data_IF_254156158243
#
_entry.id   IF_254156158243
#
_cell.length_a   1.000
_cell.length_b   1.000
_cell.length_c   1.000
_cell.angle_alpha   90.00
_cell.angle_beta   90.00
_cell.angle_gamma   90.00
#
_symmetry.space_group_name_H-M   'P 1'
#
loop_
_entity.id
_entity.type
_entity.pdbx_description
1 polymer ?
#
# COMPACT_ATOMS: atom_id res chain seq x y z
N UNK A 1 18.87 -28.75 -24.02
CA UNK A 1 18.96 -27.28 -23.87
C UNK A 1 17.93 -26.48 -23.39
N UNK A 2 16.96 -26.80 -22.02
CA UNK A 2 15.80 -25.86 -21.58
C UNK A 2 16.22 -24.49 -21.86
N UNK A 3 15.44 -23.70 -21.84
CA UNK A 3 15.42 -21.84 -22.12
C UNK A 3 15.35 -21.86 -20.80
N UNK A 4 16.15 -21.23 -19.98
CA UNK A 4 15.63 -20.83 -18.15
C UNK A 4 14.97 -19.62 -18.10
N UNK A 5 14.39 -19.13 -19.65
CA UNK A 5 13.14 -17.89 -19.85
C UNK A 5 11.95 -18.70 -20.18
N UNK A 6 11.13 -17.90 -19.05
CA UNK A 6 9.52 -18.35 -19.58
C UNK A 6 9.51 -18.27 -21.47
N UNK A 7 8.44 -18.67 -21.83
CA UNK A 7 8.17 -18.27 -23.41
C UNK A 7 7.40 -16.79 -23.29
N UNK A 8 6.55 -16.57 -22.45
CA UNK A 8 5.91 -15.79 -21.84
C UNK A 8 5.56 -15.27 -20.21
N UNK A 9 5.59 -14.04 -20.43
CA UNK A 9 5.75 -13.00 -19.18
C UNK A 9 4.73 -12.40 -19.11
N UNK A 10 3.82 -12.43 -18.18
CA UNK A 10 2.31 -11.73 -17.48
C UNK A 10 2.77 -10.31 -16.94
N UNK A 11 2.64 -9.57 -16.92
CA UNK A 11 2.80 -8.21 -16.29
C UNK A 11 1.72 -7.34 -15.88
N UNK A 12 2.13 -6.56 -15.26
CA UNK A 12 0.17 -5.44 -14.15
C UNK A 12 0.51 -4.71 -15.62
N UNK A 13 1.08 -4.00 -15.98
CA UNK A 13 0.95 -2.90 -17.06
C UNK A 13 2.01 -2.43 -17.30
N UNK A 14 2.12 -1.43 -18.73
CA UNK A 14 2.82 -0.65 -18.87
C UNK A 14 4.47 -0.36 -18.51
N UNK A 15 4.64 0.00 -17.26
CA UNK A 15 5.51 0.04 -16.20
C UNK A 15 6.67 -0.68 -16.10
N UNK A 16 5.73 -2.08 -15.74
CA UNK A 16 6.64 -3.34 -15.60
C UNK A 16 7.08 -3.81 -17.21
N UNK A 17 6.28 -3.76 -18.09
CA UNK A 17 6.81 -4.29 -19.26
C UNK A 17 7.79 -3.04 -19.98
N UNK A 18 8.33 -1.50 -19.70
CA UNK A 18 8.92 -1.06 -20.14
C UNK A 18 10.38 -1.39 -19.47
N UNK A 19 9.84 -1.87 -17.72
CA UNK A 19 11.21 -1.81 -17.35
C UNK A 19 11.87 -3.44 -17.91
N UNK A 20 11.07 -3.99 -17.66
CA UNK A 20 11.72 -5.68 -18.65
C UNK A 20 11.91 -5.39 -20.08
N UNK A 21 11.62 -4.33 -20.95
CA UNK A 21 12.53 -4.34 -22.10
C UNK A 21 13.64 -3.37 -22.24
N UNK A 22 13.70 -2.81 -21.24
CA UNK A 22 15.07 -1.66 -21.05
C UNK A 22 15.97 -1.98 -20.36
N UNK A 23 15.59 -3.24 -19.25
CA UNK A 23 16.60 -3.13 -18.59
C UNK A 23 16.87 -4.93 -18.86
N UNK A 24 16.32 -5.70 -19.01
CA UNK A 24 16.33 -7.24 -19.74
C UNK A 24 16.04 -6.89 -20.66
N UNK A 25 16.17 -6.39 -21.60
CA UNK A 25 15.55 -6.88 -23.35
C UNK A 25 15.16 -7.70 -23.87
N UNK A 26 14.02 -7.97 -23.24
CA UNK A 26 12.82 -8.93 -22.94
C UNK A 26 12.16 -8.55 -24.44
N UNK A 27 12.02 -9.46 -25.51
CA UNK A 27 11.18 -9.22 -26.45
C UNK A 27 9.54 -8.68 -26.48
N UNK A 28 8.87 -7.63 -27.31
CA UNK A 28 7.56 -7.25 -27.21
C UNK A 28 6.67 -8.55 -27.11
N UNK A 29 6.67 -9.40 -27.68
CA UNK A 29 6.36 -11.06 -28.18
C UNK A 29 6.37 -11.89 -26.88
N UNK A 30 6.99 -11.78 -25.91
CA UNK A 30 7.00 -12.08 -24.97
C UNK A 30 6.49 -11.93 -23.63
N UNK A 31 5.72 -10.77 -23.89
CA UNK A 31 4.93 -10.13 -22.23
C UNK A 31 4.08 -10.07 -22.83
N UNK A 32 2.93 -10.07 -21.77
CA UNK A 32 1.89 -10.01 -21.70
C UNK A 32 1.33 -8.98 -20.88
N UNK A 33 0.64 -7.78 -20.99
CA UNK A 33 -0.10 -6.78 -20.47
C UNK A 33 -1.33 -7.58 -19.64
N UNK A 34 -1.39 -7.96 -18.95
CA UNK A 34 -2.41 -9.24 -18.14
C UNK A 34 -3.07 -8.05 -17.33
N UNK A 35 -3.04 -7.34 -16.28
CA UNK A 35 -3.03 -6.32 -15.20
C UNK A 35 -2.70 -7.61 -13.99
N UNK A 36 -3.29 -7.08 -12.98
CA UNK A 36 -3.13 -7.61 -11.78
C UNK A 36 -4.49 -8.44 -11.08
N UNK A 37 -4.82 -9.91 -11.57
CA UNK A 37 -5.77 -11.06 -11.08
C UNK A 37 -5.87 -10.77 -9.81
N UNK A 38 -4.91 -10.59 -8.46
CA UNK A 38 -5.41 -10.23 -7.38
C UNK A 38 -6.39 -8.90 -6.71
N UNK A 39 -6.38 -7.64 -7.84
CA UNK A 39 -6.87 -6.51 -7.26
C UNK A 39 -8.18 -6.54 -8.43
N UNK A 40 -8.85 -7.57 -8.95
CA UNK A 40 -9.95 -7.56 -9.46
C UNK A 40 -10.91 -7.14 -8.99
N UNK A 41 -10.97 -8.36 -7.54
CA UNK A 41 -12.20 -7.44 -6.47
C UNK A 41 -12.07 -6.46 -6.12
N UNK A 42 -11.40 -5.48 -5.94
CA UNK A 42 -10.86 -4.18 -5.31
C UNK A 42 -11.74 -3.19 -6.48
N UNK A 43 -11.53 -3.56 -7.91
CA UNK A 43 -12.21 -2.22 -8.42
C UNK A 43 -13.94 -3.17 -8.79
N UNK A 44 -14.40 -3.81 -8.61
CA UNK A 44 -15.46 -3.93 -8.12
C UNK A 44 -16.76 -3.17 -6.83
N UNK A 45 -15.87 -2.92 -6.28
CA UNK A 45 -15.85 -2.09 -4.84
C UNK A 45 -16.97 -1.16 -5.24
N UNK A 46 -18.34 -0.80 -4.58
CA UNK A 46 -18.73 0.05 -4.27
C UNK A 46 -18.33 1.03 -3.33
N UNK A 47 -18.11 2.25 -3.13
CA UNK A 47 -17.54 3.55 -1.80
C UNK A 47 -18.84 3.51 -0.94
N UNK A 48 -18.20 2.77 0.03
CA UNK A 48 -19.36 2.88 1.28
C UNK A 48 -18.96 3.89 2.02
N UNK A 49 -19.85 5.23 1.88
CA UNK A 49 -19.81 5.92 3.01
C UNK A 49 -19.31 5.88 5.03
N UNK A 50 -18.60 6.00 5.50
CA UNK A 50 -19.14 5.94 6.54
C UNK A 50 -20.10 6.87 7.34
N UNK A 51 -20.67 6.17 7.76
CA UNK A 51 -22.07 6.97 8.48
C UNK A 51 -21.52 7.73 10.37
N UNK A 52 -20.80 7.68 10.65
CA UNK A 52 -20.06 7.76 11.66
C UNK A 52 -19.53 9.39 11.55
N UNK A 53 -19.65 10.16 12.96
CA UNK A 53 -19.36 11.19 12.95
C UNK A 53 -17.71 11.52 12.80
N UNK A 54 -17.30 10.56 13.58
CA UNK A 54 -15.85 10.43 13.58
C UNK A 54 -15.19 9.77 12.50
N UNK A 55 -13.83 10.42 12.44
CA UNK A 55 -13.01 9.94 10.71
C UNK A 55 -12.38 8.80 11.29
N UNK A 56 -12.28 7.75 10.46
CA UNK A 56 -11.25 6.56 10.57
C UNK A 56 -9.82 6.43 10.09
N UNK A 57 -9.20 6.55 10.58
CA UNK A 57 -7.65 6.24 9.97
C UNK A 57 -7.35 4.56 10.14
N UNK A 58 -7.11 3.81 9.04
CA UNK A 58 -6.42 2.86 8.72
C UNK A 58 -4.94 2.85 8.84
N UNK A 59 -4.29 2.07 10.29
CA UNK A 59 -2.61 1.65 9.75
C UNK A 59 -2.46 0.31 9.68
N UNK A 60 -1.82 0.39 8.60
CA UNK A 60 -1.10 -0.92 7.50
C UNK A 60 0.28 -0.74 8.21
N UNK A 61 1.04 -1.05 9.36
CA UNK A 61 2.33 -1.54 9.71
C UNK A 61 2.76 -2.63 8.80
N UNK A 62 4.03 -2.38 7.76
CA UNK A 62 4.75 -3.76 6.80
C UNK A 62 5.65 -3.98 7.97
N UNK A 63 5.80 -5.66 7.98
CA UNK A 63 6.89 -6.06 8.67
C UNK A 63 8.04 -5.65 7.82
N UNK A 64 8.65 -5.87 9.47
CA UNK A 64 10.50 -5.11 9.42
C UNK A 64 10.83 -6.81 8.83
N UNK A 65 11.56 -7.11 7.71
CA UNK A 65 12.75 -8.13 7.15
C UNK A 65 14.06 -8.30 7.90
N UNK A 66 14.40 -9.06 8.51
CA UNK A 66 15.24 -8.86 9.46
C UNK A 66 16.66 -8.97 8.00
N UNK A 67 17.10 -8.15 7.92
CA UNK A 67 18.52 -8.33 7.37
C UNK A 67 19.34 -8.08 8.46
N UNK A 68 20.22 -9.26 8.65
CA UNK A 68 21.40 -9.24 9.76
C UNK A 68 22.28 -8.12 10.12
N UNK A 69 22.40 -7.49 10.65
CA UNK A 69 23.36 -5.87 11.03
C UNK A 69 23.11 -4.87 12.01
N UNK A 70 23.59 -4.46 12.46
CA UNK A 70 23.21 -2.98 13.41
C UNK A 70 22.51 -1.91 13.36
N UNK A 71 22.39 -2.01 11.27
CA UNK A 71 20.74 -1.44 10.86
C UNK A 71 19.78 -2.04 10.76
N UNK A 72 18.92 -3.05 11.40
CA UNK A 72 18.03 -3.78 11.44
C UNK A 72 17.95 -3.37 13.00
N UNK A 73 19.00 -3.55 13.98
CA UNK A 73 18.09 -2.67 15.40
C UNK A 73 18.03 -1.46 15.56
N UNK A 74 18.34 -0.72 14.75
CA UNK A 74 18.22 0.59 14.79
C UNK A 74 16.64 0.92 14.13
N UNK A 75 16.50 0.40 12.73
CA UNK A 75 15.51 0.47 12.16
C UNK A 75 14.49 -0.11 12.95
N UNK A 76 14.14 -1.47 13.56
CA UNK A 76 13.31 -1.76 14.96
C UNK A 76 13.07 -0.60 15.61
N UNK A 77 14.12 -0.05 16.39
CA UNK A 77 13.57 0.82 17.29
C UNK A 77 12.89 2.03 16.86
N UNK A 78 13.38 2.19 15.37
CA UNK A 78 12.99 3.98 15.13
C UNK A 78 11.78 3.34 14.62
N UNK A 79 11.23 2.09 14.18
CA UNK A 79 9.54 1.33 13.89
C UNK A 79 8.82 1.55 15.52
N UNK A 80 9.52 0.51 16.54
CA UNK A 80 8.59 0.78 17.54
C UNK A 80 8.30 2.04 18.05
N UNK A 81 9.03 2.97 18.15
CA UNK A 81 9.07 4.57 18.52
C UNK A 81 8.08 5.22 17.52
N UNK A 82 8.60 4.92 16.17
CA UNK A 82 7.06 5.51 15.52
C UNK A 82 5.57 4.98 15.50
N UNK A 83 5.56 3.73 15.50
CA UNK A 83 4.22 2.80 16.41
C UNK A 83 3.51 3.56 17.01
N UNK A 84 4.70 3.95 18.17
CA UNK A 84 3.97 4.58 19.51
C UNK A 84 3.33 5.90 19.59
N UNK A 85 4.10 6.85 18.28
CA UNK A 85 4.33 8.54 17.96
C UNK A 85 2.92 8.38 17.39
N UNK A 86 2.67 7.30 16.70
CA UNK A 86 1.32 7.53 15.99
C UNK A 86 -0.08 7.17 16.09
N UNK A 87 -0.03 6.34 17.67
CA UNK A 87 -0.94 6.25 18.42
C UNK A 87 -1.24 7.25 19.12
N UNK A 88 -0.11 7.98 19.78
CA UNK A 88 -0.05 9.24 20.63
C UNK A 88 -1.06 10.33 20.07
N UNK A 89 -0.53 10.52 18.37
CA UNK A 89 -0.84 11.52 17.76
C UNK A 89 -2.63 11.83 17.52
N UNK A 90 -2.53 10.52 17.36
CA UNK A 90 -4.11 10.08 16.87
C UNK A 90 -5.19 10.46 17.88
N UNK A 91 -4.65 9.83 19.17
CA UNK A 91 -5.21 10.12 20.69
C UNK A 91 -5.30 11.60 20.52
N UNK A 92 -4.62 12.16 19.87
CA UNK A 92 -4.91 13.92 20.38
C UNK A 92 -5.58 14.47 19.37
N UNK A 93 -5.87 13.74 18.64
CA UNK A 93 -7.03 14.38 17.34
C UNK A 93 -8.29 14.08 17.94
N UNK A 94 -9.37 14.99 18.11
CA UNK A 94 -10.74 15.10 18.37
C UNK A 94 -11.64 14.57 16.85
N UNK A 95 -12.31 13.62 17.30
CA UNK A 95 -13.39 12.81 16.71
C UNK A 95 -12.31 11.65 15.42
N UNK A 96 -11.28 11.43 15.62
CA UNK A 96 -10.50 10.75 15.01
C UNK A 96 -10.18 9.42 15.87
N UNK A 97 -10.77 7.81 15.27
CA UNK A 97 -10.39 6.87 15.33
C UNK A 97 -9.03 5.99 15.03
N UNK A 98 -8.33 5.46 15.39
CA UNK A 98 -7.38 4.50 14.66
C UNK A 98 -7.85 2.82 15.00
N UNK A 99 -7.50 2.02 13.79
CA UNK A 99 -8.00 1.02 13.61
C UNK A 99 -6.20 0.84 12.94
N UNK A 100 -5.98 -0.72 13.29
CA UNK A 100 -5.08 -1.44 12.92
C UNK A 100 -5.12 -2.88 11.75
N UNK A 101 -4.59 -3.03 10.86
CA UNK A 101 -4.55 -4.29 10.33
C UNK A 101 -3.46 -4.91 10.15
N UNK A 102 -3.37 -5.48 10.67
CA UNK A 102 -1.50 -6.53 10.20
C UNK A 102 -1.52 -7.10 8.98
N UNK A 103 -0.31 -7.57 8.79
CA UNK A 103 -0.13 -8.40 7.74
C UNK A 103 -0.59 -9.78 7.48
N UNK A 104 -1.13 -10.43 6.83
CA UNK A 104 -1.84 -12.10 6.83
C UNK A 104 -0.55 -12.71 7.67
N UNK A 105 0.51 -12.70 6.85
CA UNK A 105 1.72 -13.76 7.19
C UNK A 105 2.72 -13.72 7.64
N UNK A 106 3.10 -13.42 8.73
CA UNK A 106 3.98 -12.90 9.38
C UNK A 106 3.62 -12.64 11.05
N UNK A 107 3.48 -14.09 11.58
CA UNK A 107 2.71 -14.48 13.32
C UNK A 107 3.76 -13.37 14.01
N UNK A 108 4.67 -13.69 14.23
CA UNK A 108 6.00 -13.23 15.10
C UNK A 108 5.83 -11.88 14.86
N UNK A 109 5.98 -11.00 14.19
CA UNK A 109 6.16 -9.21 14.04
C UNK A 109 4.87 -8.97 14.40
N UNK A 110 3.42 -9.76 13.75
CA UNK A 110 2.35 -9.34 14.63
C UNK A 110 1.80 -9.48 16.02
N UNK A 111 2.60 -10.38 16.64
CA UNK A 111 2.67 -10.10 17.95
C UNK A 111 3.05 -9.33 18.84
N UNK A 112 4.53 -8.69 18.22
CA UNK A 112 5.09 -7.54 18.85
C UNK A 112 3.93 -6.52 18.59
N UNK A 113 4.08 -6.16 17.27
CA UNK A 113 3.09 -5.20 17.25
C UNK A 113 1.83 -4.82 18.07
N UNK A 114 1.13 -5.97 18.06
CA UNK A 114 0.19 -5.91 18.84
C UNK A 114 0.64 -5.92 20.36
N UNK A 115 1.67 -6.38 20.90
CA UNK A 115 2.02 -6.06 22.66
C UNK A 115 2.59 -4.56 22.62
N UNK A 116 3.14 -4.19 21.61
CA UNK A 116 3.63 -2.56 21.70
C UNK A 116 2.50 -1.41 21.81
N UNK A 117 1.44 -1.62 20.70
CA UNK A 117 0.33 -1.04 20.49
C UNK A 117 -0.58 -1.03 21.84
N UNK A 118 -0.60 -2.34 22.35
CA UNK A 118 -1.83 -3.08 23.29
C UNK A 118 -1.36 -2.32 24.72
N UNK A 119 0.13 -1.82 24.62
CA UNK A 119 0.85 -1.11 25.99
C UNK A 119 0.63 0.43 25.63
N UNK A 120 0.35 0.86 25.00
CA UNK A 120 -0.29 2.06 24.72
C UNK A 120 -2.20 2.54 24.95
N UNK A 121 -3.04 1.49 24.51
CA UNK A 121 -3.75 1.31 23.94
C UNK A 121 -4.67 0.11 24.55
N UNK A 122 -4.96 -0.97 25.35
CA UNK A 122 -5.31 -2.00 25.38
C UNK A 122 -6.64 -2.16 24.69
N UNK A 123 -7.27 -0.95 24.41
CA UNK A 123 -8.62 -0.94 23.20
C UNK A 123 -8.66 -0.47 21.96
N UNK A 124 -7.03 -0.14 21.20
CA UNK A 124 -7.20 -0.30 20.06
C UNK A 124 -7.47 -1.50 19.45
N UNK A 125 -8.56 -1.62 18.50
CA UNK A 125 -9.06 -2.41 17.34
C UNK A 125 -8.33 -2.66 16.75
N UNK A 126 -7.37 -3.91 16.47
CA UNK A 126 -6.33 -4.83 16.08
C UNK A 126 -7.15 -5.92 15.01
N UNK A 127 -6.81 -5.70 13.34
CA UNK A 127 -7.16 -6.93 13.15
C UNK A 127 -5.90 -7.82 11.99
N UNK A 128 -6.62 -8.99 12.25
CA UNK A 128 -5.30 -9.88 11.55
C UNK A 128 -5.75 -10.93 10.55
N UNK A 129 -7.12 -11.27 10.71
CA UNK A 129 -7.51 -12.03 9.47
C UNK A 129 -9.00 -11.81 8.96
N UNK A 130 -9.34 -10.11 9.75
CA UNK A 130 -9.93 -9.20 8.65
C UNK A 130 -9.36 -9.62 7.26
N UNK A 131 -10.64 -9.36 6.20
CA UNK A 131 -10.10 -9.06 5.15
C UNK A 131 -10.36 -7.03 4.86
N UNK A 132 -8.51 -6.96 4.13
CA UNK A 132 -8.39 -5.45 4.35
C UNK A 132 -9.08 -4.74 3.51
N UNK A 133 -9.91 -5.50 2.17
CA UNK A 133 -11.03 -4.40 1.52
C UNK A 133 -11.93 -3.74 2.45
N UNK A 134 -12.21 -4.83 3.27
CA UNK A 134 -13.81 -4.22 4.28
C UNK A 134 -13.26 -3.23 4.83
N UNK A 135 -12.08 -3.09 5.87
CA UNK A 135 -11.76 -2.08 6.74
C UNK A 135 -11.37 -0.88 5.90
N UNK A 136 -10.73 -1.25 4.82
CA UNK A 136 -9.76 0.15 3.46
C UNK A 136 -11.13 0.91 3.43
N UNK A 137 -12.53 0.33 2.96
CA UNK A 137 -13.90 0.85 2.47
C UNK A 137 -14.34 1.64 3.54
N UNK A 138 -13.84 1.67 4.79
CA UNK A 138 -14.62 2.32 5.92
C UNK A 138 -14.01 3.10 6.53
N UNK A 139 -12.67 2.97 5.89
CA UNK A 139 -11.34 4.17 6.14
C UNK A 139 -11.94 5.53 5.73
N UNK A 140 -10.95 6.76 6.54
CA UNK A 140 -11.30 8.10 5.57
C UNK A 140 -9.68 8.35 5.23
N UNK A 141 -8.39 7.71 5.24
CA UNK A 141 -7.02 7.89 5.72
C UNK A 141 -6.85 6.73 5.63
N UNK A 142 -5.69 6.50 4.56
CA UNK A 142 -4.50 4.96 5.43
C UNK A 142 -3.21 5.45 5.32
N UNK A 143 -2.70 4.69 6.54
CA UNK A 143 -1.49 4.76 6.84
C UNK A 143 -0.62 3.65 6.79
N UNK A 144 0.53 3.76 5.73
CA UNK A 144 1.45 2.63 5.30
C UNK A 144 2.75 2.75 6.06
N UNK A 145 3.19 2.36 7.31
CA UNK A 145 4.74 2.10 7.74
C UNK A 145 5.33 0.89 6.68
N UNK A 146 6.65 1.48 5.80
CA UNK A 146 7.49 0.86 4.77
C UNK A 146 8.56 1.31 5.46
N UNK A 147 9.17 0.02 6.13
CA UNK A 147 10.33 0.13 6.93
C UNK A 147 11.72 0.26 5.82
N UNK A 148 12.03 -0.39 4.47
CA UNK A 148 12.44 -0.42 3.36
C UNK A 148 11.59 0.45 2.31
N UNK A 149 12.28 0.61 1.21
CA UNK A 149 11.08 1.60 0.18
C UNK A 149 10.27 0.02 -0.33
N UNK A 150 9.05 -0.41 -1.28
CA UNK A 150 8.76 -1.25 -1.79
C UNK A 150 8.09 -0.39 -2.80
N UNK A 151 8.41 -1.06 -4.40
CA UNK A 151 7.36 -0.75 -5.40
C UNK A 151 6.78 -1.03 -5.90
N UNK A 152 5.16 -0.81 -5.71
CA UNK A 152 4.33 -0.07 -4.77
C UNK A 152 4.12 -1.25 -3.81
N UNK A 153 3.63 -1.02 -2.45
CA UNK A 153 3.24 -1.95 -1.34
C UNK A 153 1.97 -2.62 -2.24
N UNK A 154 1.18 -3.54 -1.93
CA UNK A 154 0.42 -3.98 -2.13
C UNK A 154 -1.25 -2.86 -1.74
N UNK A 155 -0.70 -2.49 -0.27
CA UNK A 155 -1.37 -1.17 0.01
C UNK A 155 -1.61 -0.49 -0.29
N UNK A 156 -0.93 0.33 -1.23
CA UNK A 156 -0.52 1.34 -1.73
C UNK A 156 -1.72 1.11 -3.11
N UNK A 157 -1.46 0.08 -3.65
CA UNK A 157 -2.00 -0.37 -4.68
C UNK A 157 -3.64 -0.34 -4.45
N UNK A 158 -4.07 -0.77 -3.16
CA UNK A 158 -5.34 -1.44 -2.68
C UNK A 158 -5.97 -0.14 -2.34
N UNK A 159 -5.18 0.63 -1.88
CA UNK A 159 -5.68 1.95 -1.62
C UNK A 159 -6.09 2.74 -2.67
N UNK A 160 -5.07 3.07 -3.11
CA UNK A 160 -5.42 4.03 -4.72
C UNK A 160 -6.54 3.62 -5.49
N UNK A 161 -6.87 2.21 -5.62
CA UNK A 161 -7.81 1.64 -6.38
C UNK A 161 -9.43 2.06 -5.54
N UNK A 162 -9.49 1.40 -4.51
CA UNK A 162 -10.53 2.37 -3.21
C UNK A 162 -10.68 3.58 -3.23
N UNK A 163 -9.95 4.32 -3.75
CA UNK A 163 -9.79 5.64 -3.53
C UNK A 163 -9.92 6.43 -2.56
N UNK A 164 -8.90 5.58 -2.00
CA UNK A 164 -8.27 6.20 -0.23
C UNK A 164 -6.98 7.23 -0.51
N UNK A 165 -7.08 8.52 0.17
CA UNK A 165 -5.46 8.78 0.35
C UNK A 165 -4.81 8.42 1.22
N UNK A 166 -3.60 8.42 1.07
CA UNK A 166 -2.85 7.16 2.09
C UNK A 166 -1.23 8.23 2.09
N UNK A 167 -0.89 8.11 3.03
CA UNK A 167 0.34 8.43 3.53
C UNK A 167 1.27 7.18 3.52
N UNK A 168 2.27 7.22 3.03
CA UNK A 168 3.28 6.21 3.12
C UNK A 168 4.71 6.81 4.09
N UNK A 169 4.54 6.18 5.48
CA UNK A 169 6.10 6.55 6.43
C UNK A 169 7.34 5.53 5.94
N UNK A 170 8.42 6.72 5.50
CA UNK A 170 9.52 5.75 5.53
C UNK A 170 10.68 5.76 6.44
N UNK A 171 11.18 4.86 6.93
CA UNK A 171 11.74 4.76 8.66
C UNK A 171 13.17 5.56 7.99
N UNK A 172 13.59 4.65 7.20
CA UNK A 172 15.41 4.48 6.77
C UNK A 172 15.89 6.10 6.55
N UNK A 173 14.67 6.95 6.30
CA UNK A 173 14.77 8.12 5.65
C UNK A 173 15.20 8.74 4.43
N UNK A 174 15.30 7.61 3.73
CA UNK A 174 15.41 7.29 2.18
C UNK A 174 14.48 7.82 1.72
N UNK A 175 14.72 8.70 0.23
CA UNK A 175 13.47 8.76 -0.63
C UNK A 175 13.98 7.75 -1.72
N UNK A 176 12.64 7.22 -2.49
CA UNK A 176 12.75 6.00 -3.38
C UNK A 176 12.38 6.82 -4.36
N UNK A 177 12.60 7.50 -5.27
CA UNK A 177 12.04 7.90 -6.57
C UNK A 177 11.18 7.34 -6.88
N UNK A 178 9.98 6.43 -6.44
CA UNK A 178 9.30 5.32 -7.07
C UNK A 178 8.26 6.80 -8.23
N UNK A 179 7.38 5.72 -8.79
CA UNK A 179 6.62 5.98 -9.95
C UNK A 179 5.20 7.08 -9.53
N UNK A 180 4.92 6.48 -8.23
CA UNK A 180 3.82 7.14 -7.33
C UNK A 180 4.06 8.56 -6.73
N UNK A 181 5.48 8.64 -6.47
CA UNK A 181 5.94 9.78 -5.54
C UNK A 181 6.07 10.80 -7.00
N UNK A 182 6.85 10.04 -7.85
CA UNK A 182 6.78 11.41 -8.96
C UNK A 182 5.06 11.88 -9.32
N UNK A 183 4.41 11.23 -9.87
CA UNK A 183 2.73 11.63 -9.62
C UNK A 183 2.18 12.35 -8.96
N UNK A 184 2.83 12.28 -7.76
CA UNK A 184 2.36 12.96 -5.89
C UNK A 184 1.01 11.75 -5.84
N UNK A 185 0.82 10.81 -6.28
CA UNK A 185 -0.40 9.95 -6.28
C UNK A 185 -0.52 9.36 -4.64
N UNK A 186 0.51 9.37 -3.73
CA UNK A 186 0.83 9.06 -2.62
C UNK A 186 1.52 9.99 -1.82
N UNK A 187 1.13 10.77 -0.51
CA UNK A 187 1.89 11.48 0.34
C UNK A 187 3.19 10.15 1.27
N UNK A 188 4.35 10.15 0.34
CA UNK A 188 5.39 9.98 1.22
C UNK A 188 5.81 10.71 2.44
N UNK A 189 6.25 10.32 3.02
CA UNK A 189 7.06 11.24 4.22
C UNK A 189 7.98 10.38 5.23
N UNK A 190 9.05 10.82 5.51
CA UNK A 190 10.03 10.66 6.84
C UNK A 190 9.25 10.53 7.94
N UNK A 191 9.56 9.70 8.87
CA UNK A 191 9.63 9.58 10.05
C UNK A 191 9.79 10.27 10.90
N UNK A 192 9.99 11.66 10.50
CA UNK A 192 10.91 13.01 11.18
C UNK A 192 10.04 13.56 11.20
N UNK A 193 9.14 14.15 9.86
CA UNK A 193 7.90 14.86 9.29
C UNK A 193 7.15 15.03 10.36
N UNK A 194 6.46 15.97 10.25
CA UNK A 194 4.94 16.38 11.53
C UNK A 194 3.99 15.76 11.04
N UNK A 195 4.10 14.62 10.80
CA UNK A 195 2.70 13.69 10.45
C UNK A 195 1.42 14.36 11.14
N UNK A 196 1.32 14.83 12.29
CA UNK A 196 0.04 15.24 12.70
C UNK A 196 -0.36 16.86 11.77
N UNK A 197 0.22 17.52 11.65
CA UNK A 197 -0.22 18.32 10.41
C UNK A 197 -0.73 17.68 8.43
N UNK A 198 -0.52 16.63 8.40
CA UNK A 198 -0.11 15.78 7.13
C UNK A 198 -1.68 15.00 7.45
N UNK A 199 -1.80 14.80 8.53
CA UNK A 199 -2.94 14.02 8.64
C UNK A 199 -4.17 15.06 8.53
N UNK A 200 -3.88 15.89 8.89
CA UNK A 200 -5.16 17.06 9.54
C UNK A 200 -4.98 18.25 8.23
N UNK A 201 -3.84 18.01 7.16
CA UNK A 201 -4.35 18.71 5.77
C UNK A 201 -5.21 17.51 4.75
N UNK A 202 -4.71 16.43 4.81
CA UNK A 202 -5.45 15.79 3.95
C UNK A 202 -7.01 15.43 4.24
N UNK A 203 -7.31 15.33 5.90
CA UNK A 203 -8.76 15.09 6.15
C UNK A 203 -9.49 16.41 6.29
N UNK A 204 -9.10 17.41 5.89
CA UNK A 204 -9.70 18.90 6.42
C UNK A 204 -9.56 19.70 5.25
N UNK A 205 -8.53 19.81 4.26
CA UNK A 205 -8.61 20.01 2.77
C UNK A 205 -8.89 19.28 2.18
N UNK A 206 -10.15 19.54 1.21
CA UNK A 206 -11.09 18.87 0.15
C UNK A 206 -9.91 19.24 -0.91
N UNK A 207 -9.65 20.12 -1.32
CA UNK A 207 -8.80 20.69 -2.59
C UNK A 207 -7.57 19.48 -2.61
N UNK A 208 -7.20 19.55 -1.59
CA UNK A 208 -5.91 19.03 -1.22
C UNK A 208 -5.94 17.62 -1.37
N UNK A 209 -7.37 16.93 -0.51
CA UNK A 209 -7.31 15.35 -0.90
C UNK A 209 -7.96 14.95 -2.42
N UNK A 210 -8.72 15.83 -3.21
CA UNK A 210 -9.20 15.28 -4.56
C UNK A 210 -8.01 15.68 -5.30
N UNK A 211 -7.08 16.63 -5.35
CA UNK A 211 -5.75 16.34 -6.20
C UNK A 211 -5.03 15.29 -5.81
N UNK A 212 -4.67 14.27 -4.58
CA UNK A 212 -4.18 13.32 -4.07
C UNK A 212 -4.98 12.34 -5.03
N UNK A 213 -6.24 12.02 -4.62
CA UNK A 213 -7.18 11.14 -4.95
C UNK A 213 -7.24 11.25 -6.78
N UNK A 214 -7.03 12.36 -7.22
CA UNK A 214 -7.01 12.23 -8.64
C UNK A 214 -5.47 11.92 -9.61
N UNK A 215 -4.25 12.37 -8.85
CA UNK A 215 -3.42 11.61 -8.96
C UNK A 215 -2.90 10.29 -9.00
N UNK A 216 -3.63 9.67 -7.77
CA UNK A 216 -3.60 8.08 -7.71
C UNK A 216 -3.87 7.46 -9.04
N UNK A 217 -5.45 7.77 -9.38
CA UNK A 217 -6.13 7.18 -10.36
C UNK A 217 -5.65 7.50 -11.30
N UNK A 218 -5.15 8.79 -11.89
CA UNK A 218 -3.87 8.67 -13.11
C UNK A 218 -2.64 7.80 -12.72
N UNK A 219 -2.08 7.29 -11.71
CA UNK A 219 -1.01 6.80 -11.42
C UNK A 219 -1.51 5.27 -11.65
N UNK A 220 -2.89 4.66 -11.50
CA UNK A 220 -3.54 3.47 -11.66
C UNK A 220 -3.85 2.88 -13.11
N UNK A 221 -3.75 4.06 -14.51
CA UNK A 221 -3.80 3.85 -15.84
C UNK A 221 -2.80 3.51 -16.41
N UNK A 222 -1.71 4.20 -15.79
CA UNK A 222 -0.33 3.93 -16.63
C UNK A 222 0.32 2.38 -16.11
N UNK A 223 -0.24 2.31 -14.64
CA UNK A 223 0.22 1.59 -13.58
C UNK A 223 -0.04 -0.43 -13.75
N UNK A 224 -1.39 -0.25 -14.04
CA UNK A 224 -2.72 -1.47 -13.97
C UNK A 224 -3.27 -1.11 -15.75
N UNK A 225 -2.67 -2.64 -16.10
CA UNK A 225 -3.68 -2.74 -17.54
C UNK A 225 -4.89 -3.50 -16.60
N UNK A 226 -6.09 -3.76 -17.72
CA UNK A 226 -7.33 -4.82 -17.95
C UNK A 226 -7.87 -4.80 -16.23
N UNK A 227 -8.23 -3.62 -15.63
CA UNK A 227 -8.33 -3.29 -14.49
C UNK A 227 -9.93 -3.74 -13.81
N UNK A 228 -9.73 -4.93 -12.97
CA UNK A 228 -10.79 -5.25 -12.68
C UNK A 228 -11.33 -6.36 -13.67
N UNK A 229 -10.32 -6.76 -14.74
CA UNK A 229 -10.77 -8.11 -15.65
C UNK A 229 -9.38 -8.54 -15.73
N UNK A 230 -8.09 -8.29 -15.09
CA UNK A 230 -6.84 -9.16 -15.25
C UNK A 230 -6.54 -10.61 -15.22
N UNK A 231 -7.94 -11.73 -14.53
CA UNK A 231 -7.85 -12.64 -14.85
C UNK A 231 -8.66 -13.39 -15.64
N UNK A 232 -9.23 -12.15 -16.30
CA UNK A 232 -10.49 -13.01 -17.24
C UNK A 232 -9.30 -12.48 -18.59
N UNK A 233 -8.29 -11.94 -18.74
CA UNK A 233 -7.30 -11.22 -19.75
C UNK A 233 -6.31 -12.37 -19.52
N UNK A 234 -5.59 -12.62 -18.63
CA UNK A 234 -4.52 -14.01 -18.35
C UNK A 234 -5.32 -14.82 -18.88
N UNK A 235 -6.22 -15.54 -18.03
CA UNK A 235 -6.81 -16.80 -18.84
C UNK A 235 -6.97 -17.11 -20.39
N UNK A 236 -7.74 -15.82 -20.77
CA UNK A 236 -8.13 -16.01 -22.07
C UNK A 236 -6.52 -16.20 -23.39
N UNK A 237 -5.07 -15.23 -22.29
CA UNK A 237 -4.01 -15.59 -23.10
C UNK A 237 -3.58 -16.79 -22.80
N UNK A 238 -3.66 -17.81 -21.73
CA UNK A 238 -3.10 -19.13 -21.71
C UNK A 238 -3.89 -20.00 -22.37
N UNK A 239 -5.30 -19.91 -22.79
CA UNK A 239 -6.16 -20.61 -23.70
C UNK A 239 -5.36 -20.77 -25.10
N UNK A 240 -4.55 -19.15 -25.70
CA UNK A 240 -4.27 -18.90 -26.98
C UNK A 240 -3.30 -19.57 -26.50
N UNK A 241 -2.07 -19.89 -25.99
CA UNK A 241 -0.77 -20.50 -25.98
C UNK A 241 -0.97 -22.15 -25.99
N UNK A 242 -2.44 -22.50 -25.30
CA UNK A 242 -2.40 -24.40 -25.74
C UNK A 242 -3.20 -24.33 -26.80
N UNK A 243 -3.40 -23.67 -27.80
CA UNK A 243 -3.57 -24.25 -28.98
C UNK A 243 -3.03 -23.77 -30.36
#
# INVERSE_FOLDING_TARGET
MYSLFPDKIAVWGPVQKEYLQKKHRISDDCIILSGSPRHDDFFDSVPTQSKTKKKTILLCPAPIVENSGHESTKLHTTFEFFLKRIVEIIKSLDNIELIVKLHPGNDQHNQEIKRILHNIDSKLPIFHIKPIKEIMQRSDLVLSISPEGDDPSTIILESLILKKPIINVVLDGKFYDFSYEKQNAVMTISHNQDLKKIILKILNDHKYKDNLLLNGQNFLKTYLSNRGRASECLANNLIKLNS
#
